data_IF_828795203648
#
_entry.id   IF_828795203648
#
_cell.length_a   1.000
_cell.length_b   1.000
_cell.length_c   1.000
_cell.angle_alpha   90.00
_cell.angle_beta   90.00
_cell.angle_gamma   90.00
#
_symmetry.space_group_name_H-M   'P 1'
#
loop_
_entity.id
_entity.type
_entity.pdbx_description
1 polymer ?
#
# COMPACT_ATOMS: atom_id res chain seq x y z
N UNK A 1 8.81 52.58 82.57
CA UNK A 1 7.95 52.25 81.01
C UNK A 1 8.65 52.35 79.31
N UNK A 2 10.00 53.21 79.93
CA UNK A 2 10.34 53.42 78.39
C UNK A 2 11.23 52.13 77.66
N UNK A 3 11.43 51.65 78.91
CA UNK A 3 12.39 50.17 77.67
C UNK A 3 11.06 49.21 77.12
N UNK A 4 10.25 49.24 77.67
CA UNK A 4 8.93 47.97 76.63
C UNK A 4 8.93 48.99 75.77
N UNK A 5 8.35 50.06 75.80
CA UNK A 5 8.12 50.63 74.33
C UNK A 5 9.09 50.68 73.28
N UNK A 6 10.22 50.65 73.51
CA UNK A 6 11.52 50.70 72.86
C UNK A 6 11.70 49.05 72.14
N UNK A 7 11.25 48.02 72.64
CA UNK A 7 11.16 46.69 72.16
C UNK A 7 10.29 46.47 71.72
N UNK A 8 9.07 47.26 71.66
CA UNK A 8 7.85 46.79 70.84
C UNK A 8 8.08 47.71 69.44
N UNK A 9 8.57 49.05 69.32
CA UNK A 9 8.78 49.29 68.40
C UNK A 9 9.91 48.54 67.52
N UNK A 10 11.24 47.83 68.19
CA UNK A 10 11.69 46.77 67.04
C UNK A 10 11.71 45.66 66.81
N UNK A 11 10.19 45.50 67.62
CA UNK A 11 9.85 44.23 67.52
C UNK A 11 9.05 44.26 65.85
N UNK A 12 8.29 45.52 66.00
CA UNK A 12 7.11 45.97 64.90
C UNK A 12 8.24 45.95 63.82
N UNK A 13 9.05 46.98 63.73
CA UNK A 13 10.19 46.95 62.73
C UNK A 13 10.95 45.66 62.04
N UNK A 14 11.37 44.60 63.45
CA UNK A 14 11.86 43.48 62.57
C UNK A 14 10.73 42.56 61.85
N UNK A 15 9.67 42.91 62.37
CA UNK A 15 8.50 41.85 61.35
C UNK A 15 8.25 42.54 60.36
N UNK A 16 8.31 44.01 59.98
CA UNK A 16 7.71 44.49 58.71
C UNK A 16 9.38 44.87 57.51
N UNK A 17 10.62 43.83 58.51
CA UNK A 17 11.34 43.56 57.41
C UNK A 17 11.44 42.28 56.95
N UNK A 18 11.09 41.26 57.92
CA UNK A 18 11.21 40.00 57.41
C UNK A 18 9.76 39.68 56.27
N UNK A 19 8.75 40.64 56.76
CA UNK A 19 7.59 40.60 56.02
C UNK A 19 7.97 41.30 54.25
N UNK A 20 8.72 42.21 54.22
CA UNK A 20 9.07 42.79 53.07
C UNK A 20 9.98 42.08 52.47
N UNK A 21 11.19 41.45 53.14
CA UNK A 21 12.15 40.83 52.77
C UNK A 21 11.60 39.25 51.82
N UNK A 22 10.39 38.78 52.30
CA UNK A 22 9.87 37.80 51.81
C UNK A 22 9.21 37.62 50.53
N UNK A 23 8.50 39.32 50.31
CA UNK A 23 8.22 39.27 49.46
C UNK A 23 8.91 39.81 48.13
N UNK A 24 10.25 39.72 48.02
CA UNK A 24 11.35 39.86 47.14
C UNK A 24 12.02 39.00 46.24
N UNK A 25 11.89 37.55 46.47
CA UNK A 25 12.43 36.49 46.07
C UNK A 25 11.52 36.95 44.44
N UNK A 26 11.69 37.53 43.42
CA UNK A 26 11.74 37.81 41.83
C UNK A 26 12.32 36.39 41.07
N UNK A 27 11.21 35.28 41.02
CA UNK A 27 11.49 33.94 40.55
C UNK A 27 11.65 34.62 38.72
N UNK A 28 12.21 34.93 38.43
CA UNK A 28 13.28 35.63 36.87
C UNK A 28 12.72 34.15 36.25
N UNK A 29 10.92 33.67 35.31
CA UNK A 29 11.03 32.57 34.43
C UNK A 29 11.07 33.22 33.38
N UNK A 30 11.82 32.92 32.54
CA UNK A 30 12.29 33.33 30.77
C UNK A 30 11.37 32.13 30.48
N UNK A 31 10.11 32.01 29.69
CA UNK A 31 9.42 31.09 29.12
C UNK A 31 9.94 31.69 27.27
N UNK A 32 10.51 31.08 26.42
CA UNK A 32 10.51 31.29 25.37
C UNK A 32 9.42 29.83 25.06
N UNK A 33 8.21 30.18 23.59
CA UNK A 33 7.93 29.08 22.84
C UNK A 33 8.88 29.01 21.54
N UNK A 34 9.55 27.92 21.36
CA UNK A 34 9.96 27.62 19.87
C UNK A 34 8.91 28.09 18.96
N UNK A 35 9.83 28.43 17.92
CA UNK A 35 8.91 28.10 16.97
C UNK A 35 8.09 26.60 16.32
N UNK A 36 6.62 27.00 15.49
CA UNK A 36 6.12 26.31 15.67
C UNK A 36 6.75 25.11 14.11
N UNK A 37 6.77 23.88 14.37
CA UNK A 37 7.16 23.16 13.16
C UNK A 37 5.62 22.19 12.49
N UNK A 38 5.29 22.30 11.43
CA UNK A 38 4.49 21.76 10.77
C UNK A 38 4.94 20.25 10.52
N UNK A 39 4.26 19.24 10.77
CA UNK A 39 4.66 18.16 10.94
C UNK A 39 3.21 17.11 9.92
N UNK A 40 3.42 16.83 8.91
CA UNK A 40 2.69 16.02 7.79
C UNK A 40 2.64 14.77 7.55
N UNK A 41 2.36 13.91 7.36
CA UNK A 41 2.16 12.59 7.79
C UNK A 41 1.97 12.27 5.81
N UNK A 42 2.79 11.31 5.34
CA UNK A 42 2.89 10.58 4.23
C UNK A 42 1.63 9.93 4.05
N UNK A 43 0.95 9.49 2.94
CA UNK A 43 -0.08 8.77 2.53
C UNK A 43 0.57 7.59 1.47
N UNK A 44 -0.56 6.24 1.91
CA UNK A 44 -0.81 4.72 1.35
C UNK A 44 -2.14 4.41 0.97
N UNK A 45 -1.93 4.53 -0.48
CA UNK A 45 -3.30 4.22 -0.71
C UNK A 45 -2.91 3.41 -2.49
N UNK A 46 -4.10 2.45 -2.46
CA UNK A 46 -4.50 1.96 -4.42
C UNK A 46 -5.48 2.84 -4.00
N UNK A 47 -5.70 3.58 -5.45
CA UNK A 47 -6.68 4.25 -6.81
C UNK A 47 -7.85 2.98 -7.29
N UNK A 48 -8.33 3.58 -8.15
CA UNK A 48 -9.30 2.65 -8.81
C UNK A 48 -8.61 1.33 -9.91
N UNK A 49 -9.16 0.46 -9.60
CA UNK A 49 -8.30 -0.02 -10.74
C UNK A 49 -9.43 -0.76 -11.57
N UNK A 50 -9.38 -0.99 -12.97
CA UNK A 50 -10.05 -1.13 -14.44
C UNK A 50 -9.58 -2.35 -14.67
N UNK A 51 -10.16 -3.82 -14.04
CA UNK A 51 -9.49 -4.94 -14.86
C UNK A 51 -10.16 -5.83 -15.85
N UNK A 52 -11.07 -5.40 -16.19
CA UNK A 52 -12.46 -6.51 -16.68
C UNK A 52 -11.80 -6.27 -18.10
N UNK A 53 -11.04 -4.98 -18.98
CA UNK A 53 -11.10 -5.41 -20.38
C UNK A 53 -10.05 -4.85 -21.07
N UNK A 54 -9.30 -5.50 -21.93
CA UNK A 54 -7.73 -5.32 -22.42
C UNK A 54 -7.25 -6.62 -22.73
N UNK A 55 -7.81 -7.75 -22.53
CA UNK A 55 -7.17 -8.88 -22.41
C UNK A 55 -6.74 -9.46 -24.05
N UNK A 56 -5.93 -10.01 -24.44
CA UNK A 56 -4.81 -10.43 -26.24
C UNK A 56 -5.29 -12.04 -25.63
N UNK A 57 -5.38 -12.71 -26.16
CA UNK A 57 -5.43 -14.35 -26.74
C UNK A 57 -4.44 -14.41 -27.75
N UNK A 58 -3.32 -15.61 -27.50
CA UNK A 58 -2.70 -16.87 -28.49
C UNK A 58 -2.87 -17.52 -28.45
N UNK A 59 -2.23 -18.50 -29.15
CA UNK A 59 -1.90 -19.70 -29.07
C UNK A 59 -0.54 -20.27 -29.08
N UNK A 60 -0.11 -21.25 -28.02
CA UNK A 60 1.04 -21.54 -28.42
C UNK A 60 1.14 -22.68 -28.87
N UNK A 61 2.76 -23.06 -29.17
CA UNK A 61 3.08 -25.00 -29.85
C UNK A 61 2.59 -25.82 -28.34
N UNK A 62 2.35 -26.87 -29.26
CA UNK A 62 2.27 -28.14 -28.46
C UNK A 62 3.67 -28.32 -27.41
N UNK A 63 3.52 -28.33 -25.86
CA UNK A 63 4.75 -28.72 -25.29
C UNK A 63 5.90 -27.59 -25.04
N UNK A 64 5.81 -26.75 -25.51
CA UNK A 64 6.54 -25.75 -25.47
C UNK A 64 5.82 -24.32 -25.08
N UNK A 65 6.25 -23.27 -24.39
CA UNK A 65 5.14 -21.67 -24.43
C UNK A 65 6.35 -21.00 -25.14
N UNK A 66 6.40 -21.57 -26.72
CA UNK A 66 6.19 -20.26 -27.64
C UNK A 66 4.75 -20.25 -28.60
N UNK A 67 4.59 -18.77 -29.17
CA UNK A 67 3.37 -18.51 -29.66
C UNK A 67 3.39 -18.91 -30.82
N UNK A 68 2.42 -19.43 -31.24
CA UNK A 68 2.12 -20.34 -32.82
C UNK A 68 1.25 -18.79 -33.41
N UNK A 69 0.83 -18.27 -33.02
CA UNK A 69 0.00 -17.01 -33.85
C UNK A 69 0.66 -16.18 -32.53
N UNK A 70 -0.26 -14.55 -33.79
CA UNK A 70 -0.02 -13.67 -33.48
C UNK A 70 -1.35 -13.12 -32.02
N UNK A 71 -0.71 -12.36 -31.30
CA UNK A 71 -1.93 -11.63 -29.87
C UNK A 71 -2.70 -10.79 -30.62
N UNK A 72 -3.93 -11.45 -30.29
CA UNK A 72 -5.39 -10.73 -30.74
C UNK A 72 -6.10 -10.34 -29.76
N UNK A 73 -6.75 -9.27 -29.54
CA UNK A 73 -7.79 -8.78 -28.79
C UNK A 73 -8.86 -10.18 -28.45
N UNK A 74 -9.03 -10.20 -27.14
CA UNK A 74 -9.49 -11.50 -26.46
C UNK A 74 -11.04 -10.48 -25.59
N UNK A 75 -12.13 -10.78 -26.43
CA UNK A 75 -13.44 -10.23 -25.60
C UNK A 75 -14.33 -11.30 -24.71
N UNK A 76 -14.27 -11.59 -23.21
CA UNK A 76 -14.74 -12.24 -22.12
C UNK A 76 -15.97 -12.21 -22.97
N UNK A 77 -16.75 -13.67 -22.66
CA UNK A 77 -18.42 -13.94 -23.12
C UNK A 77 -18.60 -14.15 -24.26
N UNK A 78 -17.81 -13.31 -25.25
CA UNK A 78 -17.92 -13.78 -26.65
C UNK A 78 -16.63 -14.62 -27.23
N UNK A 79 -15.38 -14.54 -27.16
CA UNK A 79 -14.52 -15.40 -28.00
C UNK A 79 -14.19 -16.98 -26.52
N UNK A 80 -14.10 -18.10 -27.53
CA UNK A 80 -14.16 -18.91 -27.07
C UNK A 80 -12.24 -19.37 -26.99
N UNK A 81 -12.01 -19.96 -25.65
CA UNK A 81 -10.67 -20.55 -25.62
C UNK A 81 -10.45 -22.22 -25.54
N UNK A 82 -9.40 -22.44 -26.50
CA UNK A 82 -9.26 -23.86 -26.51
C UNK A 82 -7.56 -24.23 -26.19
N UNK A 83 -7.72 -25.39 -25.68
CA UNK A 83 -6.29 -26.12 -25.53
C UNK A 83 -5.69 -25.63 -26.41
N UNK A 84 -4.13 -25.30 -25.47
CA UNK A 84 -2.72 -24.63 -26.42
C UNK A 84 -2.63 -22.84 -26.07
N UNK A 85 -4.14 -21.85 -25.92
CA UNK A 85 -4.17 -20.84 -26.10
C UNK A 85 -3.78 -20.32 -24.29
N UNK A 86 -3.32 -18.91 -24.55
CA UNK A 86 -3.19 -18.34 -23.33
C UNK A 86 -3.42 -16.70 -23.36
N UNK A 87 -4.43 -16.16 -22.73
CA UNK A 87 -4.49 -15.11 -22.39
C UNK A 87 -3.79 -14.13 -21.38
N UNK A 88 -3.13 -12.85 -22.05
CA UNK A 88 -2.99 -12.10 -21.39
C UNK A 88 -3.22 -10.97 -21.28
N UNK A 89 -3.06 -9.94 -19.97
CA UNK A 89 -3.42 -8.53 -19.21
C UNK A 89 -2.17 -8.04 -19.02
N UNK A 90 -2.36 -6.80 -18.96
CA UNK A 90 -1.16 -5.82 -18.51
C UNK A 90 -2.80 -4.84 -17.59
N UNK A 91 -2.50 -4.57 -16.19
CA UNK A 91 -3.04 -3.69 -15.42
C UNK A 91 -2.59 -2.87 -14.91
N UNK A 92 -2.64 -1.42 -15.73
CA UNK A 92 -2.41 -0.54 -14.30
C UNK A 92 -3.23 -0.17 -13.19
N UNK A 93 -2.23 -0.09 -11.99
CA UNK A 93 -2.79 -0.20 -11.04
C UNK A 93 -2.36 1.60 -10.76
N UNK A 94 -2.90 1.94 -10.26
CA UNK A 94 -2.77 3.27 -9.44
C UNK A 94 -2.33 3.02 -8.01
N UNK A 95 -0.96 3.66 -7.40
CA UNK A 95 -0.35 3.89 -6.07
C UNK A 95 -0.59 5.13 -5.61
N UNK A 96 -0.79 5.44 -4.57
CA UNK A 96 -0.39 6.48 -3.91
C UNK A 96 1.07 5.91 -2.71
N UNK A 97 1.96 6.73 -2.53
CA UNK A 97 2.99 6.33 -2.15
C UNK A 97 3.67 7.53 -1.61
N UNK A 98 3.70 8.34 -0.67
CA UNK A 98 4.26 9.68 -0.29
C UNK A 98 4.73 9.76 1.12
N UNK A 99 5.55 10.57 0.69
CA UNK A 99 6.61 10.44 2.38
C UNK A 99 8.18 9.80 2.05
N UNK A 100 9.21 10.08 2.64
CA UNK A 100 10.45 10.31 2.10
C UNK A 100 10.88 8.75 2.51
N UNK A 101 10.60 8.13 3.64
CA UNK A 101 10.75 6.65 3.89
C UNK A 101 9.76 5.73 3.66
N UNK A 102 8.67 5.89 3.34
CA UNK A 102 7.35 5.01 2.78
C UNK A 102 8.02 4.21 1.60
N UNK A 103 7.93 3.24 2.34
CA UNK A 103 7.95 1.53 1.46
C UNK A 103 7.19 0.89 1.67
N UNK A 104 6.57 -0.17 0.78
CA UNK A 104 5.42 -1.11 0.59
C UNK A 104 5.46 -2.07 -0.10
N UNK A 105 5.28 -3.26 0.17
CA UNK A 105 4.56 -4.37 -0.43
C UNK A 105 3.29 -4.19 -0.99
N UNK A 106 3.57 -4.00 -2.86
CA UNK A 106 2.40 -5.06 -3.24
C UNK A 106 2.22 -5.88 -3.17
N UNK A 107 1.32 -6.82 -2.97
CA UNK A 107 1.28 -8.19 -3.22
C UNK A 107 -0.41 -8.34 -4.11
N UNK A 108 -0.32 -9.21 -5.20
CA UNK A 108 -1.48 -9.19 -6.23
C UNK A 108 -1.80 -10.69 -6.00
N UNK A 109 -2.83 -11.83 -6.54
CA UNK A 109 -3.09 -12.89 -6.31
C UNK A 109 -4.32 -12.89 -7.31
N UNK A 110 -4.68 -13.97 -7.58
CA UNK A 110 -5.50 -14.40 -8.48
C UNK A 110 -6.75 -15.64 -7.96
N UNK A 111 -7.54 -15.32 -8.65
CA UNK A 111 -8.97 -16.56 -8.61
C UNK A 111 -9.40 -16.69 -9.65
N UNK A 112 -10.20 -18.07 -9.67
CA UNK A 112 -11.24 -18.25 -10.97
C UNK A 112 -12.40 -18.87 -10.26
N UNK A 113 -13.92 -17.98 -10.28
CA UNK A 113 -14.86 -18.65 -10.10
C UNK A 113 -15.84 -18.90 -11.04
N UNK A 114 -16.88 -19.79 -10.48
CA UNK A 114 -16.95 -20.79 -10.10
C UNK A 114 -15.90 -22.12 -10.27
N UNK A 115 -15.23 -22.58 -9.57
CA UNK A 115 -14.72 -23.75 -9.03
C UNK A 115 -14.93 -25.20 -9.89
N UNK A 116 -14.74 -24.98 -11.67
CA UNK A 116 -15.29 -26.03 -12.36
C UNK A 116 -14.24 -26.83 -13.10
N UNK A 117 -14.53 -28.13 -13.73
CA UNK A 117 -13.43 -28.85 -14.67
C UNK A 117 -12.99 -27.22 -15.45
N UNK A 118 -13.41 -26.44 -16.04
CA UNK A 118 -12.37 -25.10 -16.95
C UNK A 118 -11.71 -24.79 -15.92
N UNK A 119 -11.83 -24.05 -14.41
CA UNK A 119 -11.44 -23.76 -13.86
C UNK A 119 -9.71 -24.50 -13.15
N UNK A 120 -10.32 -26.40 -13.08
CA UNK A 120 -9.20 -26.66 -12.68
C UNK A 120 -8.07 -27.02 -13.74
N UNK A 121 -8.70 -26.92 -15.04
CA UNK A 121 -7.76 -27.39 -15.72
C UNK A 121 -6.78 -25.87 -16.51
N UNK A 122 -7.18 -24.82 -16.08
CA UNK A 122 -6.54 -23.67 -16.85
C UNK A 122 -5.59 -23.57 -15.30
N UNK A 123 -4.52 -22.47 -15.69
CA UNK A 123 -3.23 -21.96 -14.78
C UNK A 123 -3.13 -20.46 -15.15
N UNK A 124 -4.01 -20.21 -14.22
CA UNK A 124 -3.93 -18.49 -13.64
C UNK A 124 -2.51 -18.21 -12.96
N UNK A 125 -1.82 -17.22 -13.44
CA UNK A 125 -0.63 -16.26 -12.80
C UNK A 125 -0.84 -15.23 -12.59
N UNK A 126 -0.31 -14.11 -11.84
CA UNK A 126 0.41 -13.00 -12.03
C UNK A 126 1.96 -12.94 -12.52
N UNK A 127 1.93 -12.93 -13.67
CA UNK A 127 3.36 -13.25 -13.97
C UNK A 127 4.35 -12.27 -13.70
N UNK A 128 4.19 -10.45 -12.99
CA UNK A 128 4.95 -9.55 -12.52
C UNK A 128 4.30 -8.75 -12.26
N UNK A 129 4.80 -7.89 -11.49
CA UNK A 129 4.59 -6.98 -10.66
C UNK A 129 5.72 -5.96 -10.55
N UNK A 130 4.93 -4.75 -11.47
CA UNK A 130 6.22 -4.05 -11.66
C UNK A 130 7.79 -4.15 -12.31
N UNK A 131 7.42 -5.16 -13.00
CA UNK A 131 8.64 -5.88 -13.47
C UNK A 131 9.30 -6.79 -13.11
N UNK A 132 8.83 -6.63 -11.73
CA UNK A 132 9.46 -8.21 -10.96
C UNK A 132 8.24 -9.38 -11.08
N UNK A 133 9.37 -10.48 -11.09
CA UNK A 133 8.63 -11.51 -11.74
C UNK A 133 7.67 -12.10 -10.30
N UNK A 134 6.36 -12.54 -10.22
CA UNK A 134 5.55 -12.63 -9.78
C UNK A 134 4.69 -12.12 -9.40
N UNK A 135 3.91 -12.18 -8.22
CA UNK A 135 2.74 -11.60 -7.46
C UNK A 135 2.98 -10.40 -6.32
N UNK A 136 4.33 -10.54 -6.44
CA UNK A 136 4.78 -9.56 -4.71
C UNK A 136 5.97 -8.59 -5.85
N UNK A 137 5.96 -7.16 -5.22
CA UNK A 137 6.63 -6.79 -5.69
C UNK A 137 6.79 -5.11 -4.37
N UNK A 138 7.83 -4.73 -4.18
CA UNK A 138 8.20 -3.37 -3.02
C UNK A 138 8.30 -2.52 -4.26
N UNK A 139 7.45 -1.36 -3.60
CA UNK A 139 7.53 0.10 -4.06
C UNK A 139 8.05 0.89 -3.25
N UNK A 140 7.85 1.84 -3.39
CA UNK A 140 8.92 3.22 -2.97
C UNK A 140 7.78 4.64 -3.37
N UNK A 141 8.17 5.73 -3.04
CA UNK A 141 7.55 6.98 -3.03
C UNK A 141 8.20 6.96 -4.54
N UNK A 142 9.22 6.51 -5.35
CA UNK A 142 9.61 6.56 -6.74
C UNK A 142 8.58 5.84 -7.02
N UNK A 143 8.13 4.98 -6.83
CA UNK A 143 6.80 4.49 -7.96
C UNK A 143 5.81 4.66 -7.03
N UNK A 144 5.01 6.04 -6.85
CA UNK A 144 3.94 6.65 -6.82
C UNK A 144 3.58 6.94 -8.43
N UNK A 145 2.21 6.60 -8.78
CA UNK A 145 1.74 6.93 -9.76
C UNK A 145 0.73 5.77 -10.14
N UNK A 146 1.38 5.00 -11.21
CA UNK A 146 0.94 3.49 -12.08
C UNK A 146 2.41 2.81 -11.51
N UNK A 147 1.59 1.48 -11.55
CA UNK A 147 2.30 0.16 -11.62
C UNK A 147 1.98 -0.75 -12.36
N UNK A 148 2.44 -1.59 -13.36
CA UNK A 148 1.92 -2.81 -14.36
C UNK A 148 1.98 -4.05 -13.49
N UNK A 149 1.03 -4.77 -13.60
CA UNK A 149 0.59 -6.25 -12.97
C UNK A 149 0.25 -7.07 -14.45
N UNK A 150 1.13 -7.80 -14.96
CA UNK A 150 0.87 -8.70 -16.19
C UNK A 150 0.21 -10.19 -15.29
N UNK A 151 -0.66 -10.30 -16.15
CA UNK A 151 -1.64 -11.87 -15.67
C UNK A 151 -1.33 -12.46 -16.91
N UNK A 152 -1.48 -13.74 -16.84
CA UNK A 152 -1.40 -15.18 -17.21
C UNK A 152 -2.37 -15.92 -17.21
N UNK A 153 -2.92 -16.55 -18.20
CA UNK A 153 -4.02 -17.87 -17.85
C UNK A 153 -3.56 -18.25 -18.70
N UNK A 154 -3.39 -19.96 -18.87
CA UNK A 154 -2.50 -20.74 -19.97
C UNK A 154 -3.94 -22.09 -19.60
N UNK A 155 -4.25 -22.51 -21.35
CA UNK A 155 -5.52 -23.61 -20.94
C UNK A 155 -4.74 -24.24 -21.90
N UNK A 156 -4.10 -25.39 -20.88
CA UNK A 156 -3.01 -26.26 -21.10
C UNK A 156 -3.74 -27.06 -22.33
N UNK A 157 -2.21 -27.72 -23.33
CA UNK A 157 -3.38 -28.63 -24.34
C UNK A 157 -3.19 -29.76 -23.90
N UNK A 158 -2.77 -30.86 -22.48
CA UNK A 158 -3.72 -31.55 -21.68
C UNK A 158 -5.53 -31.63 -21.45
N UNK A 159 -5.43 -30.24 -21.01
CA UNK A 159 -7.29 -30.15 -21.04
C UNK A 159 -8.19 -30.68 -21.99
N UNK A 160 -8.85 -31.37 -21.39
CA UNK A 160 -9.77 -32.19 -21.40
C UNK A 160 -11.44 -32.12 -22.00
N UNK A 161 -12.20 -32.81 -22.40
CA UNK A 161 -13.95 -32.33 -22.95
C UNK A 161 -14.47 -32.33 -22.01
N UNK A 162 -14.07 -32.34 -20.29
CA UNK A 162 -14.78 -31.91 -19.25
C UNK A 162 -14.82 -30.76 -19.33
N UNK A 163 -13.60 -30.20 -19.50
CA UNK A 163 -14.12 -28.41 -19.45
C UNK A 163 -14.81 -27.76 -20.84
N UNK A 164 -15.04 -28.54 -21.49
CA UNK A 164 -16.18 -28.04 -22.77
C UNK A 164 -17.15 -27.19 -22.53
N UNK A 165 -17.66 -26.17 -22.70
CA UNK A 165 -18.88 -25.34 -22.43
C UNK A 165 -19.27 -25.12 -21.39
N UNK A 166 -17.57 -24.80 -20.29
CA UNK A 166 -17.92 -24.36 -19.29
C UNK A 166 -17.64 -22.62 -19.12
N UNK A 167 -17.87 -21.82 -18.33
CA UNK A 167 -17.72 -20.94 -18.17
C UNK A 167 -16.91 -20.61 -16.69
N UNK A 168 -15.87 -20.05 -16.46
CA UNK A 168 -15.06 -19.57 -15.30
C UNK A 168 -14.71 -18.01 -15.26
N UNK A 169 -15.05 -17.43 -14.44
CA UNK A 169 -14.68 -15.85 -14.21
C UNK A 169 -12.63 -15.70 -13.22
N UNK A 170 -11.99 -15.22 -14.03
CA UNK A 170 -10.52 -14.50 -13.60
C UNK A 170 -10.90 -13.38 -13.12
N UNK A 171 -10.60 -13.29 -11.66
CA UNK A 171 -10.61 -12.63 -10.84
C UNK A 171 -9.34 -11.77 -9.81
N UNK A 172 -8.45 -10.66 -9.73
CA UNK A 172 -7.71 -10.29 -9.38
C UNK A 172 -7.81 -9.56 -7.86
N UNK A 173 -6.97 -10.01 -6.28
CA UNK A 173 -6.97 -9.51 -5.32
C UNK A 173 -5.74 -8.26 -5.10
N UNK A 174 -5.55 -7.31 -4.57
CA UNK A 174 -4.21 -6.01 -4.71
C UNK A 174 -4.07 -5.86 -3.14
N UNK A 175 -3.74 -5.87 -2.79
CA UNK A 175 -2.95 -5.47 -0.84
C UNK A 175 -1.83 -5.22 -1.11
N UNK A 176 -1.86 -3.96 -0.97
CA UNK A 176 -0.85 -2.70 -0.42
C UNK A 176 -0.88 -2.95 1.29
N UNK A 177 0.61 -3.28 1.50
CA UNK A 177 0.92 -3.15 3.00
C UNK A 177 2.15 -2.25 3.11
N UNK A 178 2.37 -1.31 3.86
CA UNK A 178 3.88 -0.46 4.31
C UNK A 178 4.42 -1.60 5.11
N UNK A 179 6.40 -1.81 4.72
CA UNK A 179 6.93 -1.90 5.09
C UNK A 179 7.74 -0.88 5.75
N UNK A 180 8.99 -1.59 7.09
CA UNK A 180 9.73 -0.51 7.36
C UNK A 180 10.88 -0.40 6.69
N UNK A 181 11.33 1.01 5.83
CA UNK A 181 12.28 1.61 4.97
C UNK A 181 13.80 0.80 5.36
N UNK A 182 14.02 0.07 6.50
CA UNK A 182 15.39 -0.59 6.99
C UNK A 182 15.31 -2.14 6.37
N UNK A 183 14.53 -2.60 6.02
CA UNK A 183 14.62 -3.83 5.53
C UNK A 183 14.85 -4.39 4.31
#
# INVERSE_FOLDING_TARGET
>A
MRNVTKAVIAGVAGVALLAGGAGSLAFWTDTKSGSAVAIASGDLSLGTIADSTGWTIQQNAAGVPVPQTAAVAYVPGTTLVVPGDVLTKTVAVPVNISGLNNKATLVVSEATTPSNALATQLTAAVTSVNGVAGGTATLTSANNGTVNVVFTVTIPWTADNTAKALTTNFQASYTLTQVSAAS
#
